data_IF_656996010398
#
_entry.id   IF_656996010398
#
_cell.length_a   1.000
_cell.length_b   1.000
_cell.length_c   1.000
_cell.angle_alpha   90.00
_cell.angle_beta   90.00
_cell.angle_gamma   90.00
#
_symmetry.space_group_name_H-M   'P 1'
#
loop_
_entity.id
_entity.type
_entity.pdbx_description
1 polymer ?
#
# COMPACT_ATOMS: atom_id res chain seq x y z
N UNK A 1 8.63 7.60 6.93
CA UNK A 1 7.85 6.37 7.82
C UNK A 1 7.95 5.56 6.64
N UNK A 2 8.35 5.67 5.31
CA UNK A 2 8.54 4.47 4.28
C UNK A 2 9.58 3.89 3.99
N UNK A 3 10.98 5.36 4.21
CA UNK A 3 12.02 4.68 4.21
C UNK A 3 13.10 4.00 5.48
N UNK A 4 12.05 4.29 6.81
CA UNK A 4 12.64 3.50 8.05
C UNK A 4 11.97 2.15 8.23
N UNK A 5 10.68 2.01 7.40
CA UNK A 5 9.83 0.43 8.03
C UNK A 5 11.00 0.21 7.02
N UNK A 6 11.61 0.24 4.98
CA UNK A 6 12.31 -0.73 4.49
C UNK A 6 13.36 -1.18 4.63
N UNK A 7 14.12 -0.20 5.70
CA UNK A 7 15.60 -1.06 6.06
C UNK A 7 15.50 -2.12 7.61
N UNK A 8 14.61 -2.40 7.79
CA UNK A 8 13.98 -3.48 9.23
C UNK A 8 13.49 -4.90 8.20
N UNK A 9 14.45 -5.44 9.08
CA UNK A 9 13.80 -6.81 9.38
C UNK A 9 12.74 -6.91 9.64
N UNK A 10 12.24 -8.50 8.94
CA UNK A 10 10.74 -8.73 9.57
C UNK A 10 10.51 -8.75 10.57
N UNK A 11 11.59 -9.19 11.20
CA UNK A 11 11.96 -9.41 12.64
C UNK A 11 11.15 -8.20 14.16
N UNK A 12 11.45 -7.06 13.40
CA UNK A 12 11.61 -5.58 13.63
C UNK A 12 9.96 -5.14 13.56
N UNK A 13 9.55 -5.48 12.02
CA UNK A 13 8.52 -5.18 11.93
C UNK A 13 6.81 -6.68 12.53
N UNK A 14 7.05 -7.47 12.88
CA UNK A 14 6.52 -8.17 13.54
C UNK A 14 5.45 -7.76 14.62
N UNK A 15 3.74 -7.23 13.86
CA UNK A 15 3.20 -7.24 14.80
C UNK A 15 2.55 -8.22 15.23
N UNK A 16 2.63 -9.08 14.87
CA UNK A 16 1.76 -10.40 15.46
C UNK A 16 1.86 -10.97 16.81
N UNK A 17 2.92 -10.29 17.63
CA UNK A 17 2.93 -10.51 19.25
C UNK A 17 1.76 -9.09 19.58
N UNK A 18 1.46 -8.34 19.11
CA UNK A 18 0.40 -7.06 19.52
C UNK A 18 -0.91 -7.73 18.80
N UNK A 19 -0.96 -8.54 17.90
CA UNK A 19 -2.44 -8.99 16.93
C UNK A 19 -2.46 -10.15 17.74
N UNK A 20 -1.59 -11.16 18.30
CA UNK A 20 -1.58 -11.98 19.67
C UNK A 20 -2.32 -11.82 20.72
N UNK A 21 -2.33 -10.85 21.63
CA UNK A 21 -2.89 -10.06 22.67
C UNK A 21 -4.22 -9.66 22.18
N UNK A 22 -5.12 -9.61 21.20
CA UNK A 22 -6.38 -9.12 20.39
C UNK A 22 -7.13 -10.10 21.18
N UNK A 23 -7.76 -9.66 22.46
CA UNK A 23 -9.53 -10.82 22.49
C UNK A 23 -10.42 -10.89 21.50
N UNK A 24 -10.39 -11.75 20.18
CA UNK A 24 -11.28 -11.97 19.32
C UNK A 24 -10.66 -12.61 18.15
N UNK A 25 -9.21 -12.86 18.35
CA UNK A 25 -8.83 -13.81 17.23
C UNK A 25 -9.36 -14.69 17.02
N UNK A 26 -9.92 -15.53 17.88
CA UNK A 26 -10.59 -16.68 17.60
C UNK A 26 -11.97 -16.66 16.61
N UNK A 27 -12.47 -15.60 16.67
CA UNK A 27 -14.09 -15.04 16.13
C UNK A 27 -13.35 -14.60 14.60
N UNK A 28 -12.38 -13.99 14.47
CA UNK A 28 -11.56 -13.54 13.34
C UNK A 28 -11.27 -15.10 11.93
N UNK A 29 -11.17 -16.14 13.11
CA UNK A 29 -10.54 -17.26 12.38
C UNK A 29 -12.17 -18.05 11.75
N UNK A 30 -13.13 -18.23 12.91
CA UNK A 30 -14.42 -18.17 12.44
C UNK A 30 -14.96 -18.17 11.12
N UNK A 31 -15.25 -16.89 11.31
CA UNK A 31 -15.20 -15.46 10.40
C UNK A 31 -14.74 -15.66 8.67
N UNK A 32 -13.56 -15.63 8.94
CA UNK A 32 -12.91 -15.95 7.56
C UNK A 32 -11.55 -17.00 7.32
N UNK A 33 -12.01 -18.01 7.86
CA UNK A 33 -11.64 -19.71 7.43
C UNK A 33 -11.55 -19.83 5.95
N UNK A 34 -12.59 -20.03 5.49
CA UNK A 34 -12.71 -19.89 4.04
C UNK A 34 -12.68 -19.07 2.73
N UNK A 35 -10.95 -17.90 3.41
CA UNK A 35 -10.56 -17.30 2.50
C UNK A 35 -8.99 -17.93 2.37
N UNK A 36 -9.06 -18.16 1.22
CA UNK A 36 -7.80 -18.97 1.00
C UNK A 36 -7.47 -18.69 -0.90
N UNK A 37 -6.45 -18.07 -1.10
CA UNK A 37 -5.77 -17.00 -2.29
C UNK A 37 -4.18 -17.58 -1.79
N UNK A 38 -3.68 -17.62 -3.40
CA UNK A 38 -2.12 -17.85 -3.91
C UNK A 38 -1.90 -16.44 -3.67
N UNK A 39 -1.08 -16.60 -3.58
CA UNK A 39 -0.23 -15.07 -3.50
C UNK A 39 1.42 -15.11 -3.84
N UNK A 40 1.99 -14.95 -4.87
CA UNK A 40 3.15 -15.58 -5.23
C UNK A 40 3.17 -16.49 -5.20
N UNK A 41 4.31 -17.14 -4.35
CA UNK A 41 4.44 -18.48 -4.28
C UNK A 41 3.64 -19.21 -2.98
N UNK A 42 3.05 -18.23 -2.07
CA UNK A 42 2.83 -18.43 -1.14
C UNK A 42 0.84 -18.48 -0.68
N UNK A 43 0.49 -19.46 -0.38
CA UNK A 43 -0.74 -19.55 0.06
C UNK A 43 -1.39 -18.54 1.16
N UNK A 44 -1.88 -17.72 0.92
CA UNK A 44 -2.95 -16.66 1.90
C UNK A 44 -4.04 -17.09 2.31
N UNK A 45 -4.01 -17.80 3.66
CA UNK A 45 -4.78 -18.50 4.74
C UNK A 45 -4.61 -17.95 6.03
N UNK A 46 -5.82 -18.33 7.01
CA UNK A 46 -5.31 -18.55 8.46
C UNK A 46 -5.31 -20.04 8.68
N UNK A 47 -5.13 -20.96 8.04
CA UNK A 47 -4.56 -22.22 8.23
C UNK A 47 -3.12 -22.11 7.96
N UNK A 48 -2.65 -21.55 7.00
CA UNK A 48 -1.47 -21.61 6.36
C UNK A 48 -0.33 -20.32 7.02
N UNK A 49 -0.94 -19.35 7.37
CA UNK A 49 0.07 -18.44 8.25
C UNK A 49 -0.27 -17.71 9.83
N UNK A 50 -1.81 -18.94 10.52
CA UNK A 50 -2.14 -18.07 11.77
C UNK A 50 -2.55 -16.82 11.28
N UNK A 51 -3.89 -16.71 12.34
CA UNK A 51 -4.98 -15.60 12.11
C UNK A 51 -3.91 -14.07 12.11
N UNK A 52 -2.97 -14.38 12.90
CA UNK A 52 -2.68 -13.03 13.41
C UNK A 52 -1.42 -12.68 12.01
N UNK A 53 -0.74 -13.81 11.18
CA UNK A 53 0.06 -13.64 10.12
C UNK A 53 -1.16 -12.88 8.56
N UNK A 54 -2.04 -13.80 8.91
CA UNK A 54 -3.32 -13.29 7.97
C UNK A 54 -3.50 -11.75 7.68
N UNK A 55 -3.85 -11.45 9.30
CA UNK A 55 -4.46 -10.02 9.81
C UNK A 55 -3.30 -8.79 9.10
N UNK A 56 -1.81 -9.10 9.73
CA UNK A 56 -0.33 -8.48 9.18
C UNK A 56 -0.60 -8.53 8.03
N UNK A 57 -0.61 -9.35 6.91
CA UNK A 57 -0.98 -9.58 5.35
C UNK A 57 -1.52 -8.42 5.11
N UNK A 58 -2.84 -8.29 5.02
CA UNK A 58 -3.63 -7.13 5.23
C UNK A 58 -3.06 -5.56 5.49
N UNK A 59 -3.18 -6.02 6.65
CA UNK A 59 -2.53 -4.31 7.45
C UNK A 59 -1.43 -4.00 6.47
N UNK A 60 -0.39 -4.63 6.04
CA UNK A 60 0.98 -4.30 5.41
C UNK A 60 0.26 -3.61 3.97
N UNK A 61 -0.55 -4.62 3.36
CA UNK A 61 -0.62 -4.12 2.03
C UNK A 61 -1.86 -3.31 2.02
N UNK A 62 -2.70 -3.00 2.57
CA UNK A 62 -3.89 -1.76 3.17
C UNK A 62 -2.84 -0.23 3.52
N UNK A 63 -1.78 -0.44 4.39
CA UNK A 63 -0.95 0.89 4.69
C UNK A 63 -0.50 1.25 3.71
N UNK A 64 0.35 0.13 2.60
CA UNK A 64 1.11 0.61 1.69
C UNK A 64 0.12 1.62 0.68
N UNK A 65 -0.83 1.03 0.10
CA UNK A 65 -1.97 1.46 -0.60
C UNK A 65 -2.30 3.08 -0.50
N UNK A 66 -2.89 2.90 1.11
CA UNK A 66 -3.01 4.40 2.16
C UNK A 66 -2.04 5.31 1.80
N UNK A 67 -0.83 4.85 1.96
CA UNK A 67 0.28 5.51 1.84
C UNK A 67 0.68 6.36 0.26
N UNK A 68 0.49 5.29 -0.51
CA UNK A 68 0.95 5.77 -1.63
C UNK A 68 -0.09 6.52 -2.77
N UNK A 69 -1.58 6.34 -1.74
CA UNK A 69 -2.71 7.41 -2.63
C UNK A 69 -2.41 8.82 -1.61
N UNK A 70 -1.90 8.88 -0.24
CA UNK A 70 -1.61 10.08 0.54
C UNK A 70 -0.46 11.42 -0.33
N UNK A 71 0.84 10.25 -0.64
CA UNK A 71 2.14 10.48 -1.40
C UNK A 71 1.24 10.79 -2.90
N UNK A 72 0.79 10.07 -3.97
CA UNK A 72 -0.38 10.66 -5.36
C UNK A 72 -0.85 11.90 -4.72
N UNK A 73 -1.61 12.02 -3.67
CA UNK A 73 -2.37 13.57 -3.54
C UNK A 73 -1.64 14.42 -3.30
N UNK A 74 -0.64 14.75 -2.86
CA UNK A 74 0.71 15.77 -1.93
C UNK A 74 1.32 15.96 -3.43
N UNK A 75 1.49 15.71 -3.75
CA UNK A 75 2.49 15.18 -5.52
C UNK A 75 1.55 16.36 -6.10
N UNK A 76 0.48 15.47 -6.82
CA UNK A 76 -0.48 16.25 -7.38
C UNK A 76 -1.14 17.86 -7.07
N UNK A 77 -1.47 17.93 -5.79
CA UNK A 77 -1.43 19.08 -4.51
C UNK A 77 -0.31 20.15 -5.02
N UNK A 78 0.73 19.41 -5.03
CA UNK A 78 2.06 20.69 -5.61
C UNK A 78 2.12 20.97 -6.78
N UNK A 79 2.35 20.18 -7.61
CA UNK A 79 2.06 20.53 -9.04
C UNK A 79 0.83 21.41 -9.37
N UNK A 80 -0.07 21.47 -8.82
CA UNK A 80 -1.32 21.91 -8.62
C UNK A 80 -0.72 23.46 -8.43
N UNK A 81 -0.17 23.70 -7.21
CA UNK A 81 0.50 24.77 -6.64
C UNK A 81 0.97 25.85 -7.36
N UNK A 82 2.17 25.11 -8.60
CA UNK A 82 2.86 25.21 -9.24
C UNK A 82 2.06 26.17 -10.46
N UNK A 83 0.64 25.78 -10.60
CA UNK A 83 0.47 26.86 -11.63
C UNK A 83 0.05 25.29 -13.02
N UNK A 84 0.39 23.76 -12.88
CA UNK A 84 0.78 23.19 -14.27
C UNK A 84 -0.83 22.93 -13.93
N UNK A 85 -0.77 21.95 -15.58
CA UNK A 85 -2.32 21.73 -16.01
C UNK A 85 -2.92 20.52 -15.43
N UNK A 86 -3.51 20.30 -15.35
CA UNK A 86 -4.45 18.74 -14.73
C UNK A 86 -3.77 17.83 -15.22
N UNK A 87 -3.72 17.82 -17.07
CA UNK A 87 -2.82 17.08 -17.57
C UNK A 87 -1.75 16.57 -16.99
N UNK A 88 -0.59 17.50 -17.36
CA UNK A 88 0.65 17.76 -16.88
C UNK A 88 0.87 16.94 -15.41
N UNK A 89 0.27 17.88 -14.37
CA UNK A 89 0.13 17.13 -13.09
C UNK A 89 -0.18 15.92 -12.45
N UNK A 90 -1.25 15.22 -13.67
CA UNK A 90 -1.48 13.64 -13.67
C UNK A 90 -0.49 12.91 -13.86
N UNK A 91 -0.25 13.05 -15.19
CA UNK A 91 1.10 12.14 -15.92
C UNK A 91 1.96 12.25 -14.80
N UNK A 92 2.53 12.98 -14.17
CA UNK A 92 4.15 13.17 -13.89
C UNK A 92 3.33 12.60 -12.19
N UNK A 93 2.83 12.97 -11.69
CA UNK A 93 1.84 12.04 -10.37
C UNK A 93 2.04 10.61 -10.52
N UNK A 94 1.86 10.32 -11.43
CA UNK A 94 1.19 8.37 -11.71
C UNK A 94 2.56 8.28 -12.60
N UNK A 95 3.55 8.89 -13.20
CA UNK A 95 5.19 8.44 -13.56
C UNK A 95 5.68 8.58 -11.96
N UNK A 96 5.88 9.62 -11.56
CA UNK A 96 6.58 9.41 -9.89
C UNK A 96 5.74 8.52 -8.82
N UNK A 97 4.43 8.15 -9.26
CA UNK A 97 4.14 6.87 -8.08
C UNK A 97 4.21 5.81 -8.29
N UNK A 98 4.48 5.68 -9.65
CA UNK A 98 4.96 4.26 -10.21
C UNK A 98 5.94 3.99 -10.04
N UNK A 99 6.76 5.26 -10.49
CA UNK A 99 8.74 5.28 -10.22
C UNK A 99 8.59 4.56 -8.69
N UNK A 100 8.32 5.20 -7.80
CA UNK A 100 8.63 4.95 -6.09
C UNK A 100 7.60 3.90 -5.92
N UNK A 101 7.09 2.97 -6.80
CA UNK A 101 6.44 1.84 -6.42
C UNK A 101 7.63 0.52 -6.92
N UNK A 102 7.83 0.75 -8.02
CA UNK A 102 9.19 0.03 -8.26
C UNK A 102 10.02 -0.18 -7.71
N UNK A 103 10.62 1.19 -7.46
CA UNK A 103 11.51 1.43 -6.47
C UNK A 103 11.01 1.01 -4.82
N UNK A 104 10.50 0.82 -4.70
CA UNK A 104 10.33 0.22 -3.12
C UNK A 104 10.34 -1.23 -3.22
N UNK A 105 9.75 -1.96 -4.20
CA UNK A 105 9.87 -3.46 -4.10
C UNK A 105 10.96 -3.78 -5.01
N UNK A 106 11.84 -2.75 -5.90
CA UNK A 106 13.25 -3.59 -5.93
C UNK A 106 14.17 -3.68 -4.51
N UNK A 107 13.64 -2.61 -3.89
CA UNK A 107 14.79 -2.55 -2.28
C UNK A 107 14.14 -3.63 -1.46
N UNK A 108 12.80 -4.18 -1.68
CA UNK A 108 12.25 -5.15 -1.30
C UNK A 108 12.99 -6.43 -1.85
N UNK A 109 13.22 -6.76 -2.69
CA UNK A 109 13.96 -7.66 -3.27
C UNK A 109 15.43 -8.12 -3.20
N UNK A 110 15.89 -7.14 -2.54
CA UNK A 110 17.27 -7.17 -2.25
C UNK A 110 17.07 -7.86 -0.99
N UNK A 111 16.45 -8.07 -0.18
CA UNK A 111 16.30 -8.55 1.48
C UNK A 111 16.23 -10.25 1.23
N UNK A 112 16.94 -10.79 1.07
CA UNK A 112 17.32 -12.14 1.58
C UNK A 112 15.96 -12.76 1.43
N UNK A 113 15.11 -12.52 2.00
CA UNK A 113 13.78 -13.40 2.80
C UNK A 113 12.54 -12.76 2.23
N UNK A 114 12.64 -11.77 0.94
CA UNK A 114 11.44 -11.43 0.19
C UNK A 114 11.66 -11.26 -1.45
N UNK A 115 11.44 -12.48 -2.21
CA UNK A 115 10.80 -12.12 -3.55
C UNK A 115 10.14 -11.18 -4.09
N UNK A 116 10.84 -10.16 -4.36
CA UNK A 116 10.11 -8.90 -4.80
C UNK A 116 8.77 -9.38 -5.76
N UNK A 117 7.45 -9.10 -5.95
CA UNK A 117 6.06 -9.39 -6.51
C UNK A 117 5.90 -8.58 -7.23
N UNK A 118 6.12 -8.45 -8.20
CA UNK A 118 5.14 -7.45 -9.05
C UNK A 118 3.66 -7.41 -8.61
N UNK A 119 3.09 -8.38 -8.27
CA UNK A 119 1.67 -8.31 -7.62
C UNK A 119 1.53 -6.62 -6.53
N UNK A 120 2.80 -6.34 -5.63
CA UNK A 120 2.85 -5.48 -5.02
C UNK A 120 3.00 -3.84 -5.68
N UNK A 121 3.73 -3.87 -6.36
CA UNK A 121 3.82 -3.23 -7.66
C UNK A 121 2.10 -2.40 -8.01
N UNK A 122 1.83 -3.54 -8.30
CA UNK A 122 0.03 -3.15 -9.00
C UNK A 122 -0.46 -2.23 -7.86
N UNK A 123 -0.79 -3.22 -6.90
CA UNK A 123 -1.17 -2.74 -5.52
C UNK A 123 -0.92 -1.57 -4.97
N UNK A 124 0.33 -1.04 -4.60
CA UNK A 124 1.00 0.50 -4.55
C UNK A 124 0.23 1.55 -6.12
N UNK A 125 0.48 1.00 -7.14
CA UNK A 125 0.02 1.81 -8.22
C UNK A 125 -1.66 1.66 -8.37
N UNK A 126 -1.90 1.11 -7.87
CA UNK A 126 -3.58 1.29 -7.48
C UNK A 126 -3.93 2.40 -6.34
N UNK A 127 -3.04 2.50 -5.37
CA UNK A 127 -3.18 3.42 -4.28
C UNK A 127 -2.66 4.58 -4.83
N UNK A 128 -1.83 4.59 -5.65
CA UNK A 128 -1.61 6.16 -6.17
C UNK A 128 -3.18 6.74 -7.35
N UNK A 129 -3.44 5.44 -7.84
CA UNK A 129 -4.75 6.10 -8.92
C UNK A 129 -5.96 6.82 -7.80
N UNK A 130 -5.97 6.10 -6.79
CA UNK A 130 -6.95 6.32 -5.37
C UNK A 130 -6.66 7.76 -5.15
N UNK A 131 -5.67 7.82 -4.97
CA UNK A 131 -5.21 9.17 -4.55
C UNK A 131 -5.09 10.30 -5.38
N UNK A 132 -4.94 10.13 -6.88
CA UNK A 132 -5.06 11.07 -7.61
C UNK A 132 -6.36 11.30 -8.45
N UNK A 133 -7.52 10.07 -8.37
CA UNK A 133 -8.60 10.33 -8.02
C UNK A 133 -9.23 11.36 -7.53
N UNK A 134 -9.04 11.12 -5.89
CA UNK A 134 -9.26 12.42 -4.80
C UNK A 134 -8.94 13.64 -4.96
N UNK A 135 -7.31 13.47 -5.45
CA UNK A 135 -7.03 14.84 -5.84
C UNK A 135 -7.71 15.60 -6.91
N UNK A 136 -8.10 15.38 -7.97
CA UNK A 136 -8.55 15.62 -8.62
C UNK A 136 -9.93 16.33 -8.89
N UNK A 137 -10.87 15.07 -8.44
CA UNK A 137 -12.40 15.64 -7.59
C UNK A 137 -12.19 16.64 -7.28
N UNK A 138 -10.95 16.59 -5.77
CA UNK A 138 -11.01 18.16 -5.13
C UNK A 138 -11.16 19.23 -5.65
N UNK A 139 -9.87 19.52 -6.50
CA UNK A 139 -9.23 20.33 -7.39
C UNK A 139 -10.14 20.85 -8.21
N UNK A 140 -11.45 19.97 -8.52
CA UNK A 140 -12.19 20.32 -9.97
C UNK A 140 -13.53 21.22 -9.43
N UNK A 141 -13.64 20.31 -7.98
CA UNK A 141 -14.72 21.40 -6.80
C UNK A 141 -14.27 22.78 -6.67
N UNK A 142 -12.99 23.04 -6.56
CA UNK A 142 -12.33 23.97 -6.03
C UNK A 142 -12.31 25.86 -7.23
N UNK A 143 -12.32 24.88 -8.53
CA UNK A 143 -12.34 25.62 -9.72
C UNK A 143 -12.90 25.85 -10.14
N UNK A 144 -14.49 25.48 -9.58
CA UNK A 144 -15.58 25.91 -10.50
C UNK A 144 -16.06 26.77 -9.51
N UNK A 145 -16.00 27.62 -8.03
CA UNK A 145 -16.03 28.65 -7.30
C UNK A 145 -15.41 29.98 -7.33
N UNK A 146 -14.97 29.69 -9.24
CA UNK A 146 -14.11 31.12 -9.03
C UNK A 146 -14.68 31.87 -10.07
#
# INVERSE_FOLDING_TARGET
MIFVSSTMSYETQDIRPLLASLPGLGLFSQTFGWVSFTYGASVISIEALGAAGFIEFFVRKGTHVVVFAVLAFLVYRLFKGIGWTTMKSTSITMLIGVGVATFDETRQAFHPDRSGMWQDVLLDTIGVVIGLVIAIQFYRKRGGKR
#
